data_IF_973927736468
#
_entry.id   IF_973927736468
#
_cell.length_a   1.000
_cell.length_b   1.000
_cell.length_c   1.000
_cell.angle_alpha   90.00
_cell.angle_beta   90.00
_cell.angle_gamma   90.00
#
_symmetry.space_group_name_H-M   'P 1'
#
loop_
_entity.id
_entity.type
_entity.pdbx_description
1 polymer ?
#
# COMPACT_ATOMS: atom_id res chain seq x y z
N UNK A 1 35.95 -2.73 -1.57
CA UNK A 1 35.43 -4.23 -0.60
C UNK A 1 34.34 -4.59 -1.88
N UNK A 2 34.14 -5.64 -2.74
CA UNK A 2 33.44 -5.60 -3.27
C UNK A 2 31.95 -6.22 -2.67
N UNK A 3 31.20 -5.02 -2.58
CA UNK A 3 30.01 -4.76 -2.23
C UNK A 3 28.60 -5.84 -2.60
N UNK A 4 28.48 -6.96 -2.36
CA UNK A 4 27.52 -8.07 -2.63
C UNK A 4 26.33 -7.35 -2.63
N UNK A 5 25.78 -6.94 -3.64
CA UNK A 5 24.65 -6.39 -3.77
C UNK A 5 23.35 -7.28 -3.07
N UNK A 6 23.00 -6.47 -2.70
CA UNK A 6 21.84 -6.99 -1.39
C UNK A 6 20.54 -7.37 -2.33
N UNK A 7 20.17 -9.23 -2.42
CA UNK A 7 18.98 -9.02 -3.03
C UNK A 7 17.87 -9.76 -2.16
N UNK A 8 16.87 -8.81 -1.90
CA UNK A 8 16.00 -8.79 -0.60
C UNK A 8 14.75 -10.78 -0.95
N UNK A 9 14.41 -11.25 -0.65
CA UNK A 9 13.73 -12.27 -0.67
C UNK A 9 12.41 -12.17 -2.18
N UNK A 10 12.71 -12.59 -2.71
CA UNK A 10 11.67 -13.16 -3.86
C UNK A 10 10.86 -14.49 -3.63
N UNK A 11 9.74 -14.95 -5.06
CA UNK A 11 9.75 -16.24 -5.05
C UNK A 11 10.58 -16.49 -6.39
N UNK A 12 11.18 -18.33 -6.25
CA UNK A 12 11.40 -18.77 -7.53
C UNK A 12 10.57 -18.69 -8.68
N UNK A 13 11.29 -18.29 -9.92
CA UNK A 13 10.54 -17.55 -10.83
C UNK A 13 10.80 -19.29 -11.68
N UNK A 14 9.69 -19.63 -12.19
CA UNK A 14 9.71 -21.03 -13.04
C UNK A 14 9.18 -20.67 -14.46
N UNK A 15 9.49 -21.60 -15.19
CA UNK A 15 8.97 -21.65 -16.32
C UNK A 15 7.41 -21.61 -16.50
N UNK A 16 6.84 -21.18 -17.28
CA UNK A 16 5.18 -20.83 -17.39
C UNK A 16 4.08 -22.37 -16.75
N UNK A 17 4.59 -22.94 -17.70
CA UNK A 17 4.00 -24.48 -17.56
C UNK A 17 4.13 -25.05 -15.91
N UNK A 18 5.19 -25.10 -15.85
CA UNK A 18 5.63 -25.98 -14.16
C UNK A 18 5.01 -24.69 -13.02
N UNK A 19 5.20 -23.74 -13.33
CA UNK A 19 4.28 -22.36 -12.18
C UNK A 19 2.82 -22.81 -12.24
N UNK A 20 2.14 -23.35 -13.46
CA UNK A 20 1.06 -23.45 -13.69
C UNK A 20 0.50 -24.69 -12.40
N UNK A 21 1.44 -25.49 -12.94
CA UNK A 21 0.97 -27.12 -12.56
C UNK A 21 1.55 -26.67 -10.71
N UNK A 22 2.14 -26.35 -10.35
CA UNK A 22 2.86 -26.10 -8.96
C UNK A 22 1.93 -25.16 -8.59
N UNK A 23 1.19 -24.09 -8.70
CA UNK A 23 0.14 -23.57 -8.18
C UNK A 23 -1.56 -24.04 -8.10
N UNK A 24 -1.87 -25.01 -8.82
CA UNK A 24 -2.56 -25.52 -9.15
C UNK A 24 -2.34 -26.99 -8.34
N UNK A 25 -1.43 -27.24 -7.51
CA UNK A 25 -0.76 -28.89 -6.91
C UNK A 25 -1.07 -27.71 -4.96
N UNK A 26 -0.54 -26.74 -4.67
CA UNK A 26 -0.44 -26.07 -3.62
C UNK A 26 -1.81 -25.60 -3.49
N UNK A 27 -2.27 -25.11 -3.96
CA UNK A 27 -3.65 -24.50 -3.58
C UNK A 27 -3.74 -23.22 -3.01
N UNK A 28 -2.14 -22.85 -2.66
CA UNK A 28 -2.33 -21.68 -1.65
C UNK A 28 -2.34 -20.17 -2.31
N UNK A 29 -2.81 -20.46 -3.66
CA UNK A 29 -3.32 -18.85 -4.60
C UNK A 29 -2.58 -18.08 -4.59
N UNK A 30 -1.19 -18.42 -4.46
CA UNK A 30 -0.15 -17.24 -4.44
C UNK A 30 0.14 -16.86 -5.65
N UNK A 31 -0.48 -15.40 -6.52
CA UNK A 31 -0.28 -15.27 -7.67
C UNK A 31 1.09 -14.51 -8.49
N UNK A 32 2.00 -14.14 -7.30
CA UNK A 32 3.49 -13.98 -7.81
C UNK A 32 4.05 -15.51 -8.14
N UNK A 33 3.78 -16.65 -7.59
CA UNK A 33 4.21 -18.13 -8.32
C UNK A 33 3.93 -18.54 -9.58
N UNK A 34 2.77 -17.95 -9.84
CA UNK A 34 2.30 -18.06 -11.26
C UNK A 34 3.01 -16.83 -12.33
N UNK A 35 3.30 -16.31 -11.88
CA UNK A 35 4.48 -15.08 -12.89
C UNK A 35 5.63 -16.06 -13.31
N UNK A 36 6.30 -15.89 -14.80
CA UNK A 36 6.63 -16.63 -15.62
C UNK A 36 8.08 -16.20 -15.32
N UNK A 37 8.93 -16.88 -15.38
CA UNK A 37 10.65 -16.10 -15.53
C UNK A 37 10.43 -15.19 -16.48
N UNK A 38 10.06 -15.46 -17.54
CA UNK A 38 9.95 -14.35 -18.56
C UNK A 38 9.04 -13.07 -18.54
N UNK A 39 8.71 -13.27 -17.49
CA UNK A 39 7.77 -12.03 -17.18
C UNK A 39 8.58 -10.88 -16.72
N UNK A 40 9.39 -10.53 -16.61
CA UNK A 40 10.76 -9.86 -15.94
C UNK A 40 11.64 -9.11 -17.42
N UNK A 41 11.44 -9.99 -18.55
CA UNK A 41 12.18 -9.43 -19.68
C UNK A 41 11.17 -8.99 -21.07
N UNK A 42 10.06 -9.79 -20.86
CA UNK A 42 9.27 -9.54 -22.22
C UNK A 42 8.26 -8.34 -22.03
N UNK A 43 8.61 -6.89 -22.81
CA UNK A 43 7.22 -5.94 -22.71
C UNK A 43 6.09 -6.33 -22.61
N UNK A 44 5.22 -7.48 -23.56
CA UNK A 44 3.90 -7.40 -23.75
C UNK A 44 3.72 -9.31 -24.06
N UNK A 45 2.97 -9.64 -22.91
CA UNK A 45 3.26 -10.82 -23.22
C UNK A 45 1.98 -11.76 -22.65
N UNK A 46 1.35 -13.12 -22.96
CA UNK A 46 0.13 -13.79 -22.51
C UNK A 46 0.90 -14.62 -21.36
N UNK A 47 -0.30 -14.50 -20.27
CA UNK A 47 0.00 -15.04 -19.17
C UNK A 47 -1.14 -16.01 -19.34
N UNK A 48 -0.53 -17.56 -19.91
CA UNK A 48 -1.11 -18.61 -19.97
C UNK A 48 -2.21 -18.57 -20.86
N UNK A 49 -3.06 -19.70 -21.13
CA UNK A 49 -4.02 -19.98 -22.37
C UNK A 49 -5.33 -19.92 -21.40
N UNK A 50 -6.01 -19.07 -21.29
CA UNK A 50 -7.60 -18.84 -20.81
C UNK A 50 -8.38 -18.55 -21.66
N UNK A 51 -9.92 -18.61 -21.37
CA UNK A 51 -11.09 -18.13 -22.36
C UNK A 51 -10.99 -16.97 -22.40
N UNK A 52 -10.55 -15.82 -21.34
CA UNK A 52 -10.60 -14.71 -21.52
C UNK A 52 -9.57 -13.86 -22.50
N UNK A 53 -8.18 -14.68 -22.42
CA UNK A 53 -7.16 -14.20 -23.33
C UNK A 53 -5.95 -12.88 -22.02
N UNK A 54 -5.49 -13.83 -21.22
CA UNK A 54 -4.65 -12.86 -20.37
C UNK A 54 -3.80 -12.62 -20.87
N UNK A 55 -3.34 -10.88 -20.84
CA UNK A 55 -2.59 -9.92 -21.61
C UNK A 55 -1.91 -9.54 -20.28
N UNK A 56 0.09 -9.61 -20.22
CA UNK A 56 0.27 -8.78 -19.28
C UNK A 56 1.15 -7.66 -20.14
N UNK A 57 0.89 -6.16 -19.57
CA UNK A 57 1.40 -5.27 -19.96
C UNK A 57 2.76 -4.72 -19.52
N UNK A 58 3.87 -4.86 -19.54
CA UNK A 58 5.27 -4.49 -18.77
C UNK A 58 6.07 -3.08 -19.56
N UNK A 59 5.69 -2.88 -20.55
CA UNK A 59 6.05 -1.34 -21.55
C UNK A 59 5.47 0.09 -21.32
N UNK A 60 6.02 0.55 -20.48
CA UNK A 60 5.80 1.69 -19.95
C UNK A 60 4.96 2.60 -20.42
N UNK A 61 5.26 2.81 -21.86
CA UNK A 61 3.86 3.34 -22.51
C UNK A 61 2.80 2.59 -22.62
N UNK A 62 2.81 1.90 -23.28
CA UNK A 62 1.21 0.26 -23.27
C UNK A 62 0.80 0.55 -21.96
N UNK A 63 1.50 0.72 -20.48
CA UNK A 63 1.09 0.67 -19.04
C UNK A 63 0.19 2.11 -19.42
N UNK A 64 1.03 3.45 -19.83
CA UNK A 64 0.13 4.52 -19.53
C UNK A 64 -0.70 4.35 -20.28
N UNK A 65 -0.89 3.98 -21.60
CA UNK A 65 -1.96 3.86 -22.17
C UNK A 65 -3.15 3.68 -21.80
N UNK A 66 -3.02 2.30 -21.16
CA UNK A 66 -4.07 1.49 -20.54
C UNK A 66 -4.58 2.17 -19.59
N UNK A 67 -3.40 2.91 -18.35
CA UNK A 67 -4.28 3.26 -17.51
C UNK A 67 -4.69 4.90 -17.84
N UNK A 68 -4.67 5.82 -18.62
CA UNK A 68 -5.06 6.95 -18.72
C UNK A 68 -6.68 6.56 -19.59
N UNK A 69 -6.74 5.50 -20.14
CA UNK A 69 -8.09 5.32 -20.47
C UNK A 69 -8.89 6.02 -21.01
N UNK A 70 -8.46 6.90 -21.90
CA UNK A 70 -9.38 7.82 -22.71
C UNK A 70 -10.27 7.87 -23.73
N UNK A 71 -10.34 6.57 -23.98
CA UNK A 71 -11.22 6.01 -24.40
C UNK A 71 -12.52 5.62 -23.49
N UNK A 72 -12.50 5.14 -22.16
CA UNK A 72 -12.66 4.60 -21.66
C UNK A 72 -13.10 3.11 -21.95
N UNK A 73 -12.66 2.03 -22.78
CA UNK A 73 -12.08 0.77 -23.04
C UNK A 73 -11.63 0.32 -21.77
N UNK A 74 -11.10 0.26 -21.12
CA UNK A 74 -10.21 -0.23 -20.00
C UNK A 74 -10.22 -0.14 -18.95
N UNK A 75 -12.33 -0.01 -18.59
CA UNK A 75 -12.61 -0.39 -17.08
C UNK A 75 -12.00 -1.28 -16.13
N UNK A 76 -11.96 -0.95 -14.65
CA UNK A 76 -11.25 -2.21 -13.88
C UNK A 76 -12.28 -3.78 -13.70
N UNK A 77 -11.31 -4.23 -13.59
CA UNK A 77 -11.89 -6.03 -13.71
C UNK A 77 -12.81 -5.94 -13.23
N UNK A 78 -13.87 -6.90 -13.63
CA UNK A 78 -15.24 -7.23 -12.98
C UNK A 78 -14.59 -8.64 -12.12
N UNK A 79 -13.38 -8.93 -12.02
CA UNK A 79 -13.46 -10.45 -10.94
C UNK A 79 -12.73 -9.07 -9.90
N UNK A 80 -11.82 -8.00 -10.30
CA UNK A 80 -11.72 -7.15 -8.59
C UNK A 80 -13.27 -6.64 -8.27
N UNK A 81 -13.78 -6.14 -9.03
CA UNK A 81 -15.16 -5.12 -8.68
C UNK A 81 -16.08 -6.48 -7.94
N UNK A 82 -16.59 -7.57 -8.78
CA UNK A 82 -17.15 -8.06 -7.79
C UNK A 82 -16.85 -9.15 -6.53
N UNK A 83 -15.62 -9.20 -6.20
CA UNK A 83 -14.55 -9.45 -5.27
C UNK A 83 -14.69 -8.34 -4.12
N UNK A 84 -14.52 -7.45 -3.97
CA UNK A 84 -15.02 -6.16 -3.18
C UNK A 84 -16.23 -5.60 -3.13
N UNK A 85 -16.98 -5.54 -3.93
CA UNK A 85 -18.37 -5.19 -3.75
C UNK A 85 -19.36 -5.63 -2.68
N UNK A 86 -19.02 -6.51 -2.04
CA UNK A 86 -20.15 -6.42 -0.69
C UNK A 86 -19.72 -5.79 0.22
N UNK A 87 -18.22 -5.30 0.44
CA UNK A 87 -17.66 -4.10 1.39
C UNK A 87 -18.13 -2.59 0.73
N UNK A 88 -17.31 -2.85 -0.19
CA UNK A 88 -17.36 -1.26 -0.64
C UNK A 88 -18.10 -0.52 -1.65
N UNK A 89 -19.45 -1.64 -2.01
CA UNK A 89 -20.12 -1.41 -2.72
C UNK A 89 -19.67 -0.36 -4.36
N UNK A 90 -20.33 0.54 -4.61
CA UNK A 90 -19.83 1.46 -5.51
C UNK A 90 -19.12 2.63 -5.23
N UNK A 91 -18.43 2.64 -4.66
CA UNK A 91 -17.50 3.36 -4.40
C UNK A 91 -15.79 3.79 -5.72
N UNK A 92 -15.42 5.00 -5.66
CA UNK A 92 -14.66 5.15 -6.36
C UNK A 92 -13.57 4.03 -6.78
N UNK A 93 -12.98 3.37 -6.02
CA UNK A 93 -12.65 2.23 -6.06
C UNK A 93 -13.05 1.48 -6.70
N UNK A 94 -14.18 0.88 -7.17
CA UNK A 94 -14.74 -0.11 -8.27
C UNK A 94 -15.50 0.73 -9.53
N UNK A 95 -16.36 1.79 -9.13
CA UNK A 95 -16.81 2.60 -10.33
C UNK A 95 -15.74 3.20 -11.24
N UNK A 96 -16.17 3.38 -12.40
CA UNK A 96 -15.45 4.18 -13.97
C UNK A 96 -16.09 5.00 -14.29
N UNK A 97 -15.96 5.77 -15.42
CA UNK A 97 -16.48 6.56 -16.11
C UNK A 97 -17.14 7.87 -15.46
N UNK A 98 -18.41 8.90 -16.08
CA UNK A 98 -18.50 9.57 -15.28
C UNK A 98 -19.17 9.41 -13.58
N UNK A 99 -19.31 8.75 -13.11
CA UNK A 99 -19.68 8.10 -11.57
C UNK A 99 -18.17 8.10 -10.76
N UNK A 100 -17.23 7.82 -11.34
CA UNK A 100 -16.10 8.07 -10.69
C UNK A 100 -15.47 8.97 -10.60
N UNK A 101 -16.00 10.18 -11.61
CA UNK A 101 -15.07 11.27 -11.89
C UNK A 101 -15.87 11.96 -11.00
N UNK A 102 -17.20 12.13 -11.00
CA UNK A 102 -17.44 12.80 -9.73
C UNK A 102 -17.37 12.76 -8.33
N UNK A 103 -17.51 11.11 -8.13
CA UNK A 103 -16.77 11.01 -6.74
C UNK A 103 -15.42 11.32 -6.79
N UNK A 104 -14.16 11.30 -7.56
CA UNK A 104 -12.80 11.52 -7.52
C UNK A 104 -12.90 13.19 -6.95
N UNK A 105 -13.35 13.74 -8.08
CA UNK A 105 -13.56 15.26 -7.92
C UNK A 105 -14.33 15.78 -6.80
N UNK A 106 -15.27 15.13 -5.81
CA UNK A 106 -15.61 14.85 -4.50
C UNK A 106 -14.78 14.69 -3.04
N UNK A 107 -13.73 14.14 -3.85
CA UNK A 107 -12.98 13.19 -2.19
C UNK A 107 -11.55 14.13 -2.38
N UNK A 108 -10.93 14.20 -4.03
CA UNK A 108 -9.64 14.49 -4.04
C UNK A 108 -9.41 15.85 -3.00
N UNK A 109 -10.14 16.85 -2.48
CA UNK A 109 -9.85 18.06 -1.63
C UNK A 109 -9.62 17.23 -0.17
N UNK A 110 -10.13 16.89 -0.23
CA UNK A 110 -9.96 15.72 1.81
C UNK A 110 -8.49 15.17 1.87
N UNK A 111 -7.96 15.10 1.05
CA UNK A 111 -6.39 14.33 0.82
C UNK A 111 -5.66 15.45 0.38
N UNK A 112 -5.74 17.02 0.78
CA UNK A 112 -5.11 17.96 0.33
C UNK A 112 -3.92 17.85 1.20
N UNK A 113 -2.78 19.17 0.89
CA UNK A 113 -1.75 19.26 1.99
C UNK A 113 -1.90 19.70 3.23
N UNK A 114 -3.21 20.48 2.64
CA UNK A 114 -3.61 21.44 4.03
C UNK A 114 -4.72 20.11 5.21
N UNK A 115 -5.16 19.94 4.79
CA UNK A 115 -5.86 18.46 5.59
C UNK A 115 -4.64 17.41 5.75
N UNK A 116 -4.07 17.11 5.39
CA UNK A 116 -2.64 16.15 5.60
C UNK A 116 -1.89 16.66 6.69
N UNK A 117 -1.60 18.27 7.05
CA UNK A 117 -0.89 18.70 7.81
C UNK A 117 -1.92 18.38 9.20
N UNK A 118 -3.03 18.88 9.28
CA UNK A 118 -4.30 18.79 10.40
C UNK A 118 -4.11 16.94 11.02
N UNK A 119 -4.23 15.99 9.81
CA UNK A 119 -4.19 15.06 10.07
C UNK A 119 -3.19 14.01 10.80
N UNK A 120 -1.96 14.62 10.31
CA UNK A 120 -0.52 14.75 11.07
C UNK A 120 -0.10 14.32 12.36
N UNK A 121 -1.17 15.28 13.49
CA UNK A 121 -1.36 15.32 14.66
C UNK A 121 -1.71 13.69 15.34
N UNK A 122 -2.94 13.16 14.87
CA UNK A 122 -3.83 12.47 14.81
C UNK A 122 -2.62 11.26 14.32
N UNK A 123 -2.00 11.01 13.44
CA UNK A 123 -1.02 10.14 13.14
C UNK A 123 0.30 9.98 13.77
N UNK A 124 0.82 10.99 14.46
CA UNK A 124 1.67 11.10 15.62
C UNK A 124 0.96 10.34 16.84
N UNK A 125 0.13 10.65 18.06
CA UNK A 125 -0.75 10.22 18.59
C UNK A 125 -1.01 8.77 18.47
N UNK A 126 -1.11 8.17 17.56
CA UNK A 126 -1.45 6.72 16.83
C UNK A 126 0.11 5.76 16.81
N UNK A 127 0.89 6.73 16.48
CA UNK A 127 2.68 6.35 16.01
C UNK A 127 2.99 6.11 17.61
N UNK A 128 3.07 7.17 18.49
CA UNK A 128 3.05 7.01 19.81
C UNK A 128 2.88 6.37 20.94
N UNK A 129 1.47 5.93 20.36
CA UNK A 129 1.01 4.76 21.13
C UNK A 129 1.45 3.18 20.90
N UNK A 130 1.52 2.89 19.71
CA UNK A 130 2.45 1.90 18.78
C UNK A 130 3.91 1.87 19.73
N UNK A 131 4.49 2.89 19.90
CA UNK A 131 6.15 3.02 20.05
C UNK A 131 5.93 2.71 21.25
N UNK A 132 4.94 3.25 22.51
CA UNK A 132 5.10 2.55 23.64
C UNK A 132 4.75 0.91 23.51
N UNK A 133 3.86 0.37 22.54
CA UNK A 133 3.91 -1.21 22.88
C UNK A 133 4.84 -2.06 22.19
N UNK A 134 5.56 -0.96 21.63
CA UNK A 134 6.93 -1.82 20.78
C UNK A 134 8.17 -1.57 21.90
N UNK A 135 7.79 -0.41 22.94
CA UNK A 135 8.49 -0.43 24.18
C UNK A 135 8.76 -1.80 24.99
N UNK A 136 7.57 -2.31 25.32
CA UNK A 136 6.98 -3.29 26.24
C UNK A 136 7.41 -4.38 25.73
N UNK A 137 7.83 -4.51 24.26
CA UNK A 137 8.36 -5.70 23.80
C UNK A 137 10.03 -5.51 23.98
N UNK A 138 10.62 -4.42 23.97
CA UNK A 138 11.56 -4.04 23.86
C UNK A 138 12.12 -4.56 24.92
N UNK A 139 12.03 -3.82 26.14
CA UNK A 139 11.61 -4.22 27.60
C UNK A 139 11.64 -5.62 28.14
N UNK A 140 10.78 -6.39 27.80
CA UNK A 140 10.43 -7.62 28.20
C UNK A 140 11.46 -8.88 27.33
N UNK A 141 12.19 -8.57 25.99
CA UNK A 141 12.54 -9.42 24.88
C UNK A 141 12.20 -10.52 24.43
N UNK A 142 10.47 -10.04 24.32
CA UNK A 142 9.73 -10.74 23.86
C UNK A 142 9.50 -10.47 22.58
N UNK A 143 9.74 -11.66 21.68
CA UNK A 143 9.32 -11.73 19.84
C UNK A 143 7.81 -10.76 19.79
N UNK A 144 7.49 -10.28 18.58
CA UNK A 144 6.38 -9.35 18.05
C UNK A 144 6.21 -10.12 16.82
N UNK A 145 5.17 -10.19 16.36
CA UNK A 145 4.59 -10.29 14.81
C UNK A 145 5.22 -9.02 14.20
N UNK A 146 5.49 -8.55 13.30
CA UNK A 146 5.95 -7.19 12.79
C UNK A 146 4.71 -7.01 11.93
N UNK A 147 4.56 -7.87 10.92
CA UNK A 147 3.29 -7.29 10.48
C UNK A 147 2.18 -7.00 11.00
N UNK A 148 1.85 -8.37 12.33
CA UNK A 148 0.30 -7.36 12.58
C UNK A 148 0.83 -6.35 13.25
N UNK A 149 2.09 -5.49 14.09
CA UNK A 149 2.16 -4.74 14.08
C UNK A 149 2.25 -3.63 13.86
N UNK A 150 2.79 -3.60 12.31
CA UNK A 150 2.21 -2.75 11.07
C UNK A 150 1.12 -2.40 10.81
N UNK A 151 -0.05 -3.37 10.62
CA UNK A 151 -1.49 -3.68 10.41
C UNK A 151 -1.97 -3.18 11.61
N UNK A 152 -1.87 -3.55 12.77
CA UNK A 152 -2.30 -2.21 13.97
C UNK A 152 -2.45 -0.94 14.29
N UNK A 153 -0.67 -1.04 13.96
CA UNK A 153 -0.61 0.66 13.63
C UNK A 153 -0.82 1.82 12.98
N UNK A 154 -1.56 1.01 11.49
CA UNK A 154 -1.64 1.80 10.16
C UNK A 154 -3.34 1.71 10.22
N UNK A 155 -3.66 0.89 10.98
CA UNK A 155 -5.36 0.80 11.55
C UNK A 155 -5.35 1.57 12.32
N UNK A 156 -4.97 2.28 13.54
CA UNK A 156 -5.14 2.86 14.49
C UNK A 156 -4.62 4.57 13.58
N UNK A 157 -4.04 4.30 12.81
CA UNK A 157 -3.72 6.03 12.27
C UNK A 157 -4.56 6.48 11.39
N UNK A 158 -5.63 5.22 10.37
CA UNK A 158 -6.66 5.33 10.08
C UNK A 158 -7.81 5.72 10.67
N UNK A 159 -8.39 4.69 11.85
CA UNK A 159 -9.15 5.05 12.52
C UNK A 159 -9.44 6.72 13.08
N UNK A 160 -7.79 7.46 13.70
CA UNK A 160 -7.79 8.39 14.25
C UNK A 160 -7.90 9.86 12.92
N UNK A 161 -7.56 9.53 12.32
CA UNK A 161 -7.42 10.20 10.94
C UNK A 161 -8.58 10.76 10.23
N UNK A 162 -9.33 9.46 9.82
CA UNK A 162 -10.25 9.57 8.99
C UNK A 162 -11.85 9.70 10.03
N UNK A 163 -11.67 9.13 10.76
CA UNK A 163 -13.14 9.07 11.81
C UNK A 163 -13.02 9.70 13.32
N UNK A 164 -11.67 9.93 13.46
CA UNK A 164 -11.45 10.46 15.30
C UNK A 164 -11.62 9.56 15.86
N UNK A 165 -11.62 8.20 15.90
CA UNK A 165 -11.68 7.25 16.97
C UNK A 165 -10.35 6.47 16.94
N UNK A 166 -9.67 6.32 18.11
CA UNK A 166 -8.83 4.97 18.36
C UNK A 166 -9.04 3.78 17.81
N UNK A 167 -8.32 2.93 17.29
CA UNK A 167 -8.48 1.35 17.29
C UNK A 167 -8.62 0.72 18.43
N UNK A 168 -8.14 0.92 19.49
CA UNK A 168 -8.99 0.43 20.61
C UNK A 168 -9.95 0.57 21.32
N UNK A 169 -11.08 1.51 20.67
CA UNK A 169 -12.23 1.07 21.10
C UNK A 169 -12.47 -0.04 20.23
N UNK A 170 -14.06 -0.80 21.73
CA UNK A 170 -14.42 -2.08 21.34
C UNK A 170 -14.90 -1.96 19.03
N UNK A 171 -15.60 -1.00 19.28
CA UNK A 171 -16.22 -1.25 17.55
C UNK A 171 -14.86 -0.99 16.57
N UNK A 172 -14.16 -0.52 16.94
CA UNK A 172 -12.58 0.31 15.89
C UNK A 172 -12.24 -1.24 15.81
N UNK A 173 -12.18 -1.95 16.86
CA UNK A 173 -12.01 -3.52 16.72
C UNK A 173 -11.83 -5.16 16.03
N UNK A 174 -13.70 -4.57 16.72
CA UNK A 174 -14.29 -5.68 15.93
C UNK A 174 -14.52 -5.39 14.63
N UNK A 175 -14.70 -4.21 13.50
CA UNK A 175 -14.31 -3.83 12.70
C UNK A 175 -12.85 -4.56 12.23
N UNK A 176 -11.86 -4.26 12.93
CA UNK A 176 -10.62 -4.45 12.03
C UNK A 176 -10.58 -6.09 11.63
N UNK A 177 -11.21 -6.99 13.48
CA UNK A 177 -11.31 -8.29 12.89
C UNK A 177 -12.07 -8.84 11.66
N UNK A 178 -13.11 -7.97 11.80
CA UNK A 178 -13.95 -8.48 10.46
C UNK A 178 -13.50 -8.00 8.72
N UNK A 179 -12.50 -6.88 8.61
CA UNK A 179 -11.69 -6.31 7.42
C UNK A 179 -10.54 -7.88 7.61
N UNK A 180 -9.81 -8.39 8.50
CA UNK A 180 -8.89 -9.50 8.83
C UNK A 180 -9.56 -10.79 7.80
N UNK A 181 -10.85 -11.00 8.06
CA UNK A 181 -11.49 -11.97 7.94
C UNK A 181 -12.17 -12.10 6.12
N UNK A 182 -12.92 -10.39 6.00
CA UNK A 182 -12.72 -10.18 4.61
C UNK A 182 -11.48 -10.42 3.51
N UNK A 183 -10.62 -9.87 4.09
CA UNK A 183 -9.57 -9.44 3.37
C UNK A 183 -8.69 -11.34 3.09
N UNK A 184 -8.61 -12.44 4.08
CA UNK A 184 -8.37 -13.71 3.74
C UNK A 184 -9.13 -14.54 2.59
N UNK A 185 -10.10 -14.37 3.04
CA UNK A 185 -11.37 -14.22 2.00
C UNK A 185 -11.12 -14.08 0.34
N UNK A 186 -10.99 -12.71 0.31
CA UNK A 186 -10.66 -12.04 -0.97
C UNK A 186 -9.28 -12.47 -1.65
N UNK A 187 -7.98 -12.76 -1.09
CA UNK A 187 -7.01 -13.37 -1.18
C UNK A 187 -6.82 -14.58 -1.81
N UNK A 188 -8.21 -15.36 -1.90
CA UNK A 188 -8.00 -16.79 -2.15
C UNK A 188 -8.45 -16.80 -3.85
N UNK A 189 -7.64 -17.05 -4.67
CA UNK A 189 -7.83 -16.47 -6.28
C UNK A 189 -8.16 -17.75 -6.58
N UNK A 190 -9.00 -18.11 -6.86
CA UNK A 190 -9.69 -19.38 -8.00
C UNK A 190 -9.01 -19.41 -9.03
N UNK A 191 -7.31 -19.87 -9.32
CA UNK A 191 -6.95 -19.87 -10.33
C UNK A 191 -7.91 -20.64 -11.63
N UNK A 192 -8.17 -21.96 -11.04
CA UNK A 192 -9.08 -22.50 -12.26
C UNK A 192 -10.35 -22.22 -12.65
N UNK A 193 -10.95 -21.44 -11.61
CA UNK A 193 -12.09 -20.44 -12.22
C UNK A 193 -11.53 -19.01 -13.43
N UNK A 194 -10.63 -18.39 -12.69
CA UNK A 194 -9.70 -17.64 -13.89
C UNK A 194 -9.37 -18.29 -14.88
N UNK A 195 -9.36 -19.29 -15.17
CA UNK A 195 -8.88 -20.49 -16.79
C UNK A 195 -10.26 -20.49 -17.57
N UNK A 196 -11.29 -20.75 -16.70
CA UNK A 196 -12.30 -21.98 -16.88
C UNK A 196 -13.60 -21.07 -17.06
N UNK A 197 -13.77 -20.02 -16.61
CA UNK A 197 -15.21 -18.78 -15.95
C UNK A 197 -14.88 -17.75 -17.51
N UNK A 198 -16.69 -17.70 -18.37
CA UNK A 198 -15.97 -17.12 -18.90
C UNK A 198 -15.57 -15.70 -18.60
N UNK A 199 -16.06 -14.32 -19.41
CA UNK A 199 -16.14 -13.11 -18.91
C UNK A 199 -17.55 -12.99 -18.72
N UNK A 200 -16.86 -11.58 -17.28
CA UNK A 200 -18.59 -11.23 -16.46
C UNK A 200 -18.76 -12.08 -15.66
N UNK A 201 -18.08 -13.40 -15.27
CA UNK A 201 -18.70 -14.26 -14.46
C UNK A 201 -18.77 -13.41 -12.91
N UNK A 202 -19.66 -14.16 -12.37
CA UNK A 202 -20.42 -13.20 -10.76
C UNK A 202 -18.89 -14.23 -9.79
N UNK A 203 -18.74 -13.29 -8.64
CA UNK A 203 -17.68 -13.92 -7.61
C UNK A 203 -18.74 -14.20 -6.39
N UNK A 204 -18.33 -15.48 -5.90
CA UNK A 204 -19.47 -15.58 -5.01
C UNK A 204 -18.64 -15.81 -3.56
N UNK A 205 -19.06 -14.67 -2.74
CA UNK A 205 -18.67 -14.57 -1.23
C UNK A 205 -18.80 -16.22 -0.50
N UNK A 206 -18.43 -16.43 0.85
CA UNK A 206 -19.40 -16.99 1.84
C UNK A 206 -20.01 -16.84 2.36
N UNK A 207 -21.01 -17.19 2.95
CA UNK A 207 -21.81 -16.10 3.93
C UNK A 207 -21.38 -15.77 5.19
N UNK A 208 -20.27 -16.16 5.35
CA UNK A 208 -19.71 -15.48 6.44
C UNK A 208 -19.11 -14.41 6.36
N UNK A 209 -18.50 -13.94 4.74
CA UNK A 209 -17.51 -13.31 4.43
C UNK A 209 -18.76 -12.24 4.44
N UNK A 210 -19.70 -12.74 4.06
CA UNK A 210 -20.91 -11.36 3.40
C UNK A 210 -21.53 -10.94 4.98
N UNK A 211 -21.73 -11.79 6.29
CA UNK A 211 -21.92 -10.87 7.24
C UNK A 211 -21.00 -10.07 7.79
N UNK A 212 -19.52 -10.35 7.92
CA UNK A 212 -18.62 -9.37 8.29
C UNK A 212 -18.39 -8.25 7.08
N UNK A 213 -18.95 -8.18 6.14
CA UNK A 213 -18.79 -6.78 5.21
C UNK A 213 -20.38 -6.70 5.67
N UNK A 214 -21.47 -6.79 6.18
CA UNK A 214 -22.33 -5.96 6.23
C UNK A 214 -22.68 -5.66 8.47
N UNK A 215 -21.94 -6.05 9.00
CA UNK A 215 -21.52 -5.32 10.34
C UNK A 215 -20.13 -4.43 9.93
N UNK A 216 -19.16 -4.47 9.19
CA UNK A 216 -18.60 -3.21 8.23
C UNK A 216 -19.28 -2.01 8.41
N UNK A 217 -19.88 -2.25 7.08
CA UNK A 217 -21.05 -1.25 6.73
C UNK A 217 -21.51 -1.06 7.77
N UNK A 218 -22.30 -1.49 8.68
CA UNK A 218 -23.01 -1.24 10.10
C UNK A 218 -22.46 0.32 10.87
N UNK A 219 -21.20 -0.48 11.15
CA UNK A 219 -20.15 0.02 11.72
C UNK A 219 -19.79 1.42 11.13
N UNK A 220 -19.63 1.55 10.21
CA UNK A 220 -19.34 2.82 9.07
C UNK A 220 -20.62 3.71 9.61
N UNK A 221 -21.77 3.07 9.03
CA UNK A 221 -22.94 3.76 9.21
C UNK A 221 -22.88 4.47 10.61
N UNK A 222 -23.18 3.80 11.38
CA UNK A 222 -23.29 4.61 12.77
C UNK A 222 -22.30 5.86 12.92
N UNK A 223 -20.98 5.85 12.49
CA UNK A 223 -19.54 6.85 12.45
C UNK A 223 -20.47 7.89 11.15
N UNK A 224 -21.05 7.12 10.12
CA UNK A 224 -21.44 8.67 9.56
C UNK A 224 -22.47 9.40 10.25
N UNK A 225 -23.16 8.65 10.70
CA UNK A 225 -24.42 9.16 11.03
C UNK A 225 -24.19 9.97 12.61
N UNK A 226 -23.44 9.55 13.26
CA UNK A 226 -22.26 10.14 13.75
C UNK A 226 -21.82 11.83 13.64
N UNK A 227 -21.43 11.93 12.61
CA UNK A 227 -21.12 12.87 11.61
C UNK A 227 -21.84 13.43 10.76
N UNK A 228 -22.67 13.30 10.82
CA UNK A 228 -24.07 13.63 10.56
C UNK A 228 -24.81 14.75 11.16
N UNK A 229 -25.13 13.83 12.63
CA UNK A 229 -26.23 14.53 13.86
C UNK A 229 -25.23 15.86 14.79
N UNK A 230 -23.85 16.15 14.56
CA UNK A 230 -23.33 17.04 15.42
C UNK A 230 -23.19 18.07 14.66
N UNK A 231 -22.97 19.35 15.04
CA UNK A 231 -23.00 20.73 14.94
C UNK A 231 -21.77 21.00 14.40
N UNK A 232 -21.57 21.03 13.09
CA UNK A 232 -20.62 21.47 11.98
C UNK A 232 -19.33 22.48 12.98
N UNK A 233 -18.16 21.49 12.50
CA UNK A 233 -16.99 21.92 13.19
C UNK A 233 -16.66 21.28 14.37
N UNK A 234 -17.53 19.99 15.07
CA UNK A 234 -16.57 19.15 16.39
C UNK A 234 -15.95 18.56 15.55
N UNK A 235 -15.60 17.65 14.26
CA UNK A 235 -15.09 17.60 13.64
C UNK A 235 -14.28 17.77 12.62
N UNK A 236 -12.54 17.52 12.87
CA UNK A 236 -11.70 17.93 11.27
C UNK A 236 -11.05 16.94 10.88
N UNK A 237 -11.65 15.55 10.71
CA UNK A 237 -10.90 14.52 9.87
C UNK A 237 -11.60 14.59 8.66
N UNK A 238 -11.33 13.61 7.94
CA UNK A 238 -11.88 13.15 6.74
C UNK A 238 -12.87 13.25 6.22
N UNK A 239 -13.16 12.33 7.15
CA UNK A 239 -14.81 11.72 6.98
C UNK A 239 -15.65 13.13 6.61
N UNK A 240 -15.32 13.85 7.81
CA UNK A 240 -15.88 14.98 7.83
C UNK A 240 -16.20 16.10 6.43
N UNK A 241 -14.75 15.86 6.06
CA UNK A 241 -14.15 16.66 5.00
C UNK A 241 -14.95 16.13 3.79
N UNK A 242 -15.19 14.80 3.40
CA UNK A 242 -16.07 13.99 2.41
C UNK A 242 -17.38 14.36 2.52
N UNK A 243 -18.14 14.23 3.78
CA UNK A 243 -19.42 14.31 3.81
C UNK A 243 -20.09 15.89 3.88
N UNK A 244 -18.70 16.77 3.62
CA UNK A 244 -19.44 18.18 3.71
C UNK A 244 -19.10 18.56 1.86
N UNK A 245 -18.51 17.80 1.59
CA UNK A 245 -18.30 17.38 -0.12
C UNK A 245 -19.69 17.58 -0.69
N UNK A 246 -19.46 18.20 -2.42
CA UNK A 246 -20.55 18.87 -3.18
C UNK A 246 -20.00 18.88 -4.20
N UNK A 247 -21.16 17.96 -5.30
CA UNK A 247 -20.72 17.89 -6.62
C UNK A 247 -20.63 19.17 -7.13
N UNK A 248 -19.65 19.79 -8.36
CA UNK A 248 -19.57 20.99 -8.69
C UNK A 248 -20.83 21.42 -9.80
N UNK A 249 -20.85 20.32 -10.20
CA UNK A 249 -22.68 20.17 -11.24
C UNK A 249 -24.04 20.22 -10.68
N UNK A 250 -24.18 19.50 -9.77
CA UNK A 250 -25.68 19.33 -9.14
C UNK A 250 -25.26 20.19 -7.97
N UNK A 251 -24.73 20.63 -7.16
CA UNK A 251 -24.68 21.02 -6.11
C UNK A 251 -24.97 20.12 -4.77
N UNK A 252 -25.37 18.95 -4.81
CA UNK A 252 -25.49 17.89 -4.04
C UNK A 252 -24.62 17.36 -3.31
N UNK A 253 -24.48 16.82 -1.92
CA UNK A 253 -23.70 16.17 -1.83
C UNK A 253 -23.88 14.37 -1.46
N UNK A 254 -22.75 13.61 -1.12
CA UNK A 254 -23.05 12.39 -1.34
C UNK A 254 -23.91 11.87 -0.56
N UNK A 255 -25.13 11.03 -1.05
CA UNK A 255 -25.99 10.19 -0.25
C UNK A 255 -25.12 9.26 1.26
N UNK A 256 -25.98 8.91 2.08
CA UNK A 256 -25.51 8.09 2.93
C UNK A 256 -24.79 6.63 2.60
N UNK A 257 -25.72 6.47 2.08
CA UNK A 257 -25.04 4.85 1.67
C UNK A 257 -24.04 5.20 0.09
N UNK A 258 -23.93 6.29 -0.11
CA UNK A 258 -22.56 6.18 -1.26
C UNK A 258 -21.02 6.78 0.13
N UNK A 259 -21.70 7.25 1.20
CA UNK A 259 -20.42 7.70 2.30
C UNK A 259 -19.98 6.55 2.86
N UNK A 260 -20.94 5.81 3.02
CA UNK A 260 -20.32 3.98 3.47
C UNK A 260 -19.46 3.84 2.85
N UNK A 261 -19.88 3.44 1.91
CA UNK A 261 -19.42 2.92 0.46
C UNK A 261 -17.65 3.41 0.38
N UNK A 262 -17.58 5.06 0.50
CA UNK A 262 -16.24 5.65 0.37
C UNK A 262 -15.44 5.65 1.67
N UNK A 263 -15.83 5.50 2.41
CA UNK A 263 -15.37 5.58 4.12
C UNK A 263 -15.18 3.80 4.29
N UNK A 264 -15.65 3.48 3.62
CA UNK A 264 -15.14 2.01 3.51
C UNK A 264 -13.67 1.25 2.85
N UNK A 265 -13.83 2.04 1.58
CA UNK A 265 -12.84 1.90 1.12
C UNK A 265 -11.43 2.47 1.64
N UNK A 266 -11.32 4.06 2.33
CA UNK A 266 -10.52 4.60 2.74
C UNK A 266 -10.06 3.25 4.11
N UNK A 267 -10.90 2.82 4.57
CA UNK A 267 -10.50 1.92 6.15
C UNK A 267 -9.67 1.03 5.16
N UNK A 268 -10.14 0.27 4.10
CA UNK A 268 -9.59 -1.11 3.53
C UNK A 268 -8.17 -0.78 2.87
N UNK A 269 -8.05 0.53 2.20
CA UNK A 269 -7.23 1.18 1.04
C UNK A 269 -6.21 1.52 2.11
N UNK A 270 -6.12 2.28 3.41
CA UNK A 270 -5.57 3.18 3.69
C UNK A 270 -4.48 2.27 4.46
N UNK A 271 -4.73 0.89 5.91
CA UNK A 271 -4.12 0.55 6.36
C UNK A 271 -3.59 -0.59 6.18
N UNK A 272 -4.49 -1.34 4.90
CA UNK A 272 -3.91 -2.84 4.90
C UNK A 272 -2.06 -2.23 3.45
N UNK A 273 -2.39 -1.38 3.09
CA UNK A 273 -1.49 -1.30 2.00
C UNK A 273 -0.24 -0.59 2.65
N UNK A 274 -0.47 0.60 3.12
CA UNK A 274 0.35 1.15 4.16
C UNK A 274 1.47 -0.43 5.04
N UNK A 275 0.56 -0.99 6.00
CA UNK A 275 0.95 -2.31 6.74
C UNK A 275 2.31 -2.83 5.74
N UNK A 276 1.30 -3.24 4.51
CA UNK A 276 2.40 -4.07 3.89
C UNK A 276 3.81 -3.75 3.48
N UNK A 277 3.67 -2.09 3.58
CA UNK A 277 4.41 -1.70 2.61
C UNK A 277 5.88 -1.40 3.79
N UNK A 278 5.58 -0.90 5.23
CA UNK A 278 6.09 -0.46 6.48
C UNK A 278 6.63 -2.17 6.45
N UNK A 279 6.05 -3.41 6.40
CA UNK A 279 6.59 -4.24 7.18
C UNK A 279 7.79 -5.11 6.25
N UNK A 280 7.87 -4.58 4.85
CA UNK A 280 9.14 -5.33 3.91
C UNK A 280 10.22 -3.90 4.39
N UNK A 281 9.86 -2.56 4.36
CA UNK A 281 10.73 -1.68 5.47
C UNK A 281 10.95 -2.47 6.56
N UNK A 282 11.08 -2.59 7.49
CA UNK A 282 11.18 -3.22 8.66
C UNK A 282 11.82 -4.43 8.49
N UNK A 283 11.04 -5.65 7.48
CA UNK A 283 12.16 -6.57 7.04
C UNK A 283 13.48 -6.63 7.02
N UNK A 284 13.77 -5.40 5.39
CA UNK A 284 15.05 -4.90 5.29
C UNK A 284 15.81 -4.25 6.24
N UNK A 285 15.14 -3.86 7.02
CA UNK A 285 16.40 -2.91 7.91
C UNK A 285 16.91 -4.07 9.04
N UNK A 286 15.73 -5.15 9.33
CA UNK A 286 16.81 -5.49 10.13
C UNK A 286 17.45 -6.80 9.73
N UNK A 287 17.19 -6.96 8.18
CA UNK A 287 18.72 -7.96 7.35
C UNK A 287 19.54 -6.83 6.59
N UNK A 288 19.48 -5.77 7.00
CA UNK A 288 20.61 -4.72 6.50
C UNK A 288 20.82 -3.71 7.74
N UNK A 289 21.14 -3.80 9.28
CA UNK A 289 21.45 -2.42 9.64
C UNK A 289 22.21 -1.35 9.43
N UNK A 290 23.08 -1.80 8.72
CA UNK A 290 23.85 -0.52 8.22
C UNK A 290 22.56 0.32 7.61
N UNK A 291 22.14 0.18 6.60
CA UNK A 291 21.10 1.24 6.58
C UNK A 291 20.10 1.52 7.77
N UNK A 292 20.01 1.30 9.11
CA UNK A 292 19.57 1.84 10.30
C UNK A 292 20.84 2.77 10.34
N UNK A 293 21.94 2.98 10.38
CA UNK A 293 22.87 3.73 11.05
C UNK A 293 23.03 4.97 9.95
N UNK A 294 23.22 4.70 8.56
CA UNK A 294 22.27 5.67 7.77
C UNK A 294 21.00 6.67 7.88
N UNK A 295 20.10 6.02 7.82
CA UNK A 295 19.23 6.96 8.08
C UNK A 295 18.95 7.40 9.52
N UNK A 296 19.53 7.01 10.49
CA UNK A 296 19.59 7.75 11.76
C UNK A 296 20.24 8.97 11.38
N UNK A 297 21.33 9.14 10.79
CA UNK A 297 22.43 10.19 10.46
C UNK A 297 21.32 11.72 10.18
N UNK A 298 20.67 10.76 9.48
CA UNK A 298 19.61 11.99 8.65
C UNK A 298 18.27 12.17 9.43
N UNK A 299 17.53 11.31 9.96
CA UNK A 299 16.97 11.31 11.03
C UNK A 299 17.43 12.25 12.31
N UNK A 300 18.19 12.22 13.18
CA UNK A 300 18.24 12.49 14.46
C UNK A 300 18.21 14.45 14.55
N UNK A 301 18.95 14.73 13.64
CA UNK A 301 19.25 16.13 13.37
C UNK A 301 17.63 16.89 13.44
N UNK A 302 16.38 16.33 13.42
CA UNK A 302 15.12 16.39 12.72
C UNK A 302 14.48 16.17 14.04
N UNK A 303 14.61 14.98 15.12
CA UNK A 303 13.57 15.07 15.89
C UNK A 303 14.03 15.84 17.51
N UNK A 304 12.98 16.73 17.81
CA UNK A 304 12.75 17.25 18.82
C UNK A 304 12.08 16.78 20.11
N UNK A 305 12.77 16.75 21.21
CA UNK A 305 11.98 15.76 22.14
C UNK A 305 11.02 14.08 21.57
N UNK A 306 11.96 13.82 20.67
CA UNK A 306 11.44 12.42 20.20
C UNK A 306 10.80 12.64 18.77
N UNK A 307 10.31 13.81 18.92
CA UNK A 307 9.17 13.95 17.89
C UNK A 307 9.68 14.46 16.26
N UNK A 308 8.82 13.48 15.19
CA UNK A 308 9.27 14.61 13.92
C UNK A 308 8.27 15.36 13.84
N UNK A 309 8.39 16.89 13.21
CA UNK A 309 7.15 17.91 12.97
C UNK A 309 6.68 17.12 11.33
N UNK A 310 6.13 18.06 10.82
CA UNK A 310 5.27 17.68 9.68
C UNK A 310 6.01 17.85 8.87
N UNK A 311 7.08 19.25 9.06
CA UNK A 311 7.81 19.96 7.74
C UNK A 311 9.47 19.09 7.44
N UNK A 312 9.77 18.34 8.93
CA UNK A 312 10.78 17.98 8.85
C UNK A 312 10.59 16.20 8.07
N UNK A 313 9.26 15.61 7.71
CA UNK A 313 9.08 15.01 7.22
C UNK A 313 9.58 15.37 5.35
N UNK A 314 9.53 16.79 5.01
CA UNK A 314 10.01 16.89 3.65
C UNK A 314 11.60 16.80 3.55
N UNK A 315 12.26 16.75 4.30
CA UNK A 315 13.75 16.81 4.83
C UNK A 315 14.43 15.45 4.60
N UNK A 316 13.45 14.36 4.55
CA UNK A 316 14.43 13.84 4.74
C UNK A 316 14.37 12.60 3.16
N UNK A 317 15.62 12.95 2.22
CA UNK A 317 15.36 12.41 1.08
C UNK A 317 15.73 10.99 1.06
N UNK A 318 16.94 10.33 1.96
CA UNK A 318 17.80 9.14 1.97
C UNK A 318 16.37 8.37 2.71
N UNK A 319 15.64 8.93 3.39
CA UNK A 319 14.47 7.81 4.35
C UNK A 319 13.53 7.98 3.05
N UNK A 320 13.28 8.67 2.49
CA UNK A 320 12.29 8.96 1.40
C UNK A 320 12.82 8.06 0.08
N UNK A 321 13.80 7.48 -0.11
CA UNK A 321 14.80 7.09 -0.85
C UNK A 321 14.54 5.20 -0.72
N UNK A 322 14.50 5.05 0.68
CA UNK A 322 14.61 3.88 0.85
C UNK A 322 13.17 3.70 1.01
N UNK A 323 12.32 3.91 1.41
CA UNK A 323 10.75 3.63 1.70
C UNK A 323 10.38 3.40 -0.16
N UNK A 324 11.17 4.60 -0.86
CA UNK A 324 10.58 3.85 -2.61
C UNK A 324 11.07 2.91 -2.99
N UNK A 325 12.44 2.67 -2.81
CA UNK A 325 13.12 1.48 -3.15
C UNK A 325 12.20 0.12 -2.75
N UNK A 326 11.90 0.02 -1.37
CA UNK A 326 11.11 -0.88 -0.54
C UNK A 326 9.84 -0.89 -1.48
N UNK A 327 9.40 -0.33 -1.71
CA UNK A 327 7.70 -0.43 -2.24
C UNK A 327 8.11 -0.32 -3.78
N UNK A 328 9.61 0.24 -4.49
CA UNK A 328 9.62 -1.09 -5.56
C UNK A 328 10.17 -2.37 -5.95
N UNK A 329 10.48 -2.71 -4.69
CA UNK A 329 10.78 -3.94 -4.77
C UNK A 329 9.06 -4.96 -4.38
N UNK A 330 8.90 -4.40 -3.19
CA UNK A 330 7.92 -4.74 -2.65
C UNK A 330 6.54 -3.69 -2.94
N UNK A 331 5.66 -3.26 -4.27
CA UNK A 331 4.71 -2.69 -4.23
C UNK A 331 3.92 -3.56 -3.85
N UNK A 332 2.60 -2.58 -2.49
CA UNK A 332 1.74 -2.97 -1.77
C UNK A 332 0.52 -3.96 -3.05
N UNK A 333 0.13 -3.22 -3.97
CA UNK A 333 -0.24 -3.65 -4.82
C UNK A 333 0.26 -4.45 -6.56
N UNK A 334 0.34 -5.85 -6.05
CA UNK A 334 0.89 -6.75 -7.00
C UNK A 334 0.19 -6.48 -8.55
N UNK A 335 -0.79 -6.29 -8.87
CA UNK A 335 -1.49 -6.45 -9.75
C UNK A 335 -2.66 -5.17 -10.19
N UNK A 336 -2.40 -4.78 -11.10
CA UNK A 336 -4.03 -3.63 -11.48
C UNK A 336 -4.46 -4.35 -12.78
N UNK A 337 -5.75 -5.07 -12.44
CA UNK A 337 -6.36 -6.04 -13.86
C UNK A 337 -7.72 -5.04 -14.20
N UNK A 338 -7.54 -5.32 -15.85
CA UNK A 338 -8.30 -4.43 -16.36
C UNK A 338 -9.40 -5.23 -17.09
N UNK A 339 -10.58 -4.93 -18.18
CA UNK A 339 -11.00 -5.64 -18.85
C UNK A 339 -10.86 -4.90 -20.41
N UNK A 340 -10.62 -5.33 -21.47
CA UNK A 340 -11.07 -4.90 -22.78
C UNK A 340 -12.39 -4.80 -23.18
N UNK A 341 -12.90 -3.87 -23.13
CA UNK A 341 -14.87 -3.51 -23.40
C UNK A 341 -15.19 -4.28 -25.14
N UNK A 342 -14.16 -4.02 -25.67
CA UNK A 342 -14.40 -4.28 -27.36
C UNK A 342 -13.41 -4.46 -28.03
N UNK A 343 -12.99 -5.29 -29.13
CA UNK A 343 -11.84 -4.98 -29.66
C UNK A 343 -10.84 -4.52 -29.61
N UNK A 344 -9.49 -4.47 -29.31
CA UNK A 344 -9.01 -3.00 -29.18
C UNK A 344 -7.07 -3.41 -29.26
N UNK A 345 -6.59 -2.51 -29.79
CA UNK A 345 -4.89 -2.95 -30.54
C UNK A 345 -4.26 -2.00 -29.24
N UNK A 346 -3.39 -2.24 -28.36
CA UNK A 346 -2.33 -1.90 -27.92
C UNK A 346 -0.67 -1.40 -28.41
N UNK A 347 -0.48 -0.89 -28.85
CA UNK A 347 1.09 -1.18 -29.40
C UNK A 347 1.43 -2.41 -30.26
N UNK A 348 0.77 -2.80 -31.48
CA UNK A 348 0.94 -3.83 -32.08
C UNK A 348 0.01 -5.09 -31.52
N UNK A 349 -0.10 -5.39 -30.10
CA UNK A 349 -0.94 -6.06 -29.33
C UNK A 349 -2.39 -5.92 -29.69
N UNK A 350 -3.01 -6.91 -30.51
CA UNK A 350 -4.63 -7.15 -30.81
C UNK A 350 -5.31 -7.65 -29.40
N UNK A 351 -6.48 -7.36 -28.93
CA UNK A 351 -7.00 -7.19 -27.55
C UNK A 351 -8.78 -7.80 -27.83
N UNK A 352 -9.45 -9.36 -27.74
CA UNK A 352 -10.32 -9.33 -27.96
C UNK A 352 -11.12 -8.20 -27.03
N UNK A 353 -12.30 -8.70 -26.84
CA UNK A 353 -13.35 -8.26 -26.46
C UNK A 353 -13.72 -9.14 -25.11
N UNK A 354 -13.60 -8.65 -23.64
CA UNK A 354 -13.47 -9.45 -22.83
C UNK A 354 -12.03 -9.84 -22.28
N UNK A 355 -10.97 -9.48 -22.92
CA UNK A 355 -9.54 -9.75 -22.64
C UNK A 355 -8.88 -9.10 -21.05
N UNK A 356 -8.98 -10.41 -20.05
CA UNK A 356 -8.03 -9.83 -18.88
C UNK A 356 -6.74 -9.04 -19.23
N UNK A 357 -6.69 -7.77 -19.46
CA UNK A 357 -5.34 -7.05 -19.22
C UNK A 357 -4.94 -6.67 -18.11
N UNK A 358 -3.64 -7.54 -17.95
CA UNK A 358 -3.01 -7.43 -16.65
C UNK A 358 -1.48 -6.43 -16.86
N UNK A 359 -1.81 -5.46 -15.55
CA UNK A 359 -0.37 -4.49 -15.16
C UNK A 359 -0.05 -5.01 -13.68
N UNK A 360 1.35 -4.94 -13.82
CA UNK A 360 2.01 -5.96 -12.79
C UNK A 360 2.84 -4.71 -12.50
N UNK A 361 2.81 -4.23 -11.69
CA UNK A 361 3.80 -3.27 -10.73
C UNK A 361 5.05 -3.91 -10.36
N UNK A 362 4.61 -5.10 -9.89
CA UNK A 362 6.13 -6.42 -9.61
C UNK A 362 7.11 -6.50 -10.26
N UNK A 363 6.56 -6.77 -11.54
CA UNK A 363 7.13 -7.24 -12.71
C UNK A 363 8.29 -5.86 -13.50
N UNK A 364 6.45 -4.92 -13.44
CA UNK A 364 6.91 -3.41 -14.37
C UNK A 364 8.33 -3.18 -13.91
N UNK A 365 8.38 -2.76 -12.17
CA UNK A 365 9.61 -1.94 -11.37
C UNK A 365 10.51 -3.31 -10.83
N UNK A 366 11.06 -4.36 -11.27
CA UNK A 366 11.75 -5.27 -11.55
C UNK A 366 12.13 -5.65 -13.04
N UNK A 367 11.92 -5.33 -14.19
CA UNK A 367 12.13 -4.95 -15.99
C UNK A 367 13.33 -4.92 -16.39
N UNK A 368 14.27 -6.19 -16.57
CA UNK A 368 15.68 -5.70 -17.08
C UNK A 368 16.09 -5.00 -18.20
N UNK A 369 14.80 -4.53 -18.59
CA UNK A 369 15.45 -3.11 -19.72
C UNK A 369 15.12 -2.06 -19.09
N UNK A 370 14.38 -1.99 -17.65
CA UNK A 370 14.22 -0.42 -17.60
C UNK A 370 15.27 -0.12 -16.21
N UNK A 371 15.65 -1.50 -15.50
CA UNK A 371 16.59 -1.63 -13.80
C UNK A 371 17.38 -1.60 -14.10
N UNK A 372 18.48 -1.42 -13.94
CA UNK A 372 19.74 -1.90 -13.72
C UNK A 372 19.79 -2.77 -12.73
N UNK A 373 20.17 -3.74 -12.11
CA UNK A 373 20.73 -4.69 -11.13
C UNK A 373 19.10 -4.84 -10.20
N UNK A 374 17.88 -5.12 -11.22
CA UNK A 374 16.17 -5.15 -10.93
C UNK A 374 15.86 -5.62 -10.04
N UNK A 375 16.76 -6.75 -9.29
CA UNK A 375 16.38 -7.32 -8.30
C UNK A 375 16.74 -6.95 -6.76
N UNK A 376 18.19 -5.72 -7.13
CA UNK A 376 19.07 -5.75 -5.69
C UNK A 376 18.11 -4.45 -5.52
N UNK A 377 18.55 -4.05 -3.89
CA UNK A 377 18.09 -2.77 -2.99
C UNK A 377 19.06 -1.72 -2.92
N UNK A 378 18.77 -0.83 -3.62
CA UNK A 378 19.41 0.20 -4.15
C UNK A 378 18.47 1.55 -3.61
N UNK A 379 18.38 1.78 -2.57
CA UNK A 379 17.69 3.15 -2.00
C UNK A 379 18.21 4.79 -3.03
N UNK A 380 19.91 4.62 -3.36
CA UNK A 380 20.23 5.64 -4.21
C UNK A 380 19.62 6.21 -5.17
N UNK A 381 18.57 4.92 -6.17
CA UNK A 381 18.00 5.64 -7.08
C UNK A 381 16.97 6.29 -6.93
N UNK A 382 16.45 6.44 -6.00
CA UNK A 382 15.40 7.81 -5.43
C UNK A 382 16.03 8.75 -4.98
N UNK A 383 17.08 8.46 -4.88
CA UNK A 383 17.77 10.30 -4.40
C UNK A 383 17.38 11.29 -5.35
N UNK A 384 17.57 12.60 -4.99
CA UNK A 384 16.77 13.79 -6.29
C UNK A 384 17.86 13.89 -7.42
N UNK A 385 19.06 13.49 -7.49
CA UNK A 385 20.25 13.61 -8.34
C UNK A 385 19.97 12.08 -9.16
N UNK A 386 19.61 11.03 -8.45
CA UNK A 386 19.62 10.04 -9.28
C UNK A 386 17.68 9.56 -10.24
N UNK A 387 17.14 10.11 -9.15
CA UNK A 387 15.89 9.75 -9.69
C UNK A 387 15.30 10.53 -11.08
N UNK A 388 15.41 11.50 -11.47
CA UNK A 388 15.49 12.12 -13.25
C UNK A 388 16.01 10.92 -14.17
N UNK A 389 16.76 9.90 -13.67
CA UNK A 389 17.70 9.24 -14.85
C UNK A 389 16.50 7.73 -15.25
N UNK A 390 16.07 7.59 -13.93
CA UNK A 390 14.62 6.68 -13.89
C UNK A 390 14.08 6.39 -15.16
N UNK A 391 13.41 5.50 -16.17
CA UNK A 391 12.60 5.17 -17.09
C UNK A 391 11.08 5.80 -16.59
N UNK A 392 10.81 7.09 -17.05
CA UNK A 392 9.30 7.06 -17.12
C UNK A 392 8.39 5.93 -17.54
N UNK A 393 7.34 6.02 -15.76
CA UNK A 393 6.37 5.25 -16.05
C UNK A 393 6.90 3.82 -15.94
N UNK A 394 8.49 3.53 -15.65
CA UNK A 394 8.45 2.06 -14.79
C UNK A 394 8.14 1.91 -13.68
N UNK A 395 8.21 3.47 -12.43
CA UNK A 395 8.36 3.06 -11.70
C UNK A 395 6.67 3.73 -10.88
N UNK A 396 5.25 2.64 -10.42
CA UNK A 396 3.94 2.92 -10.57
C UNK A 396 3.58 2.38 -9.02
N UNK A 397 4.02 2.64 -8.02
CA UNK A 397 3.56 2.03 -6.65
C UNK A 397 2.12 2.23 -6.26
N UNK A 398 2.30 3.57 -6.74
CA UNK A 398 0.27 4.64 -6.57
C UNK A 398 -0.11 4.67 -7.64
N UNK A 399 0.05 3.72 -8.49
CA UNK A 399 -0.84 3.69 -10.09
C UNK A 399 -0.34 4.74 -10.86
N UNK A 400 -1.02 5.63 -11.90
CA UNK A 400 -0.82 6.27 -12.82
C UNK A 400 -1.93 7.30 -13.50
N UNK A 401 -1.99 7.96 -14.54
CA UNK A 401 -2.75 8.58 -14.95
C UNK A 401 -4.28 9.53 -13.95
N UNK A 402 -5.20 9.19 -14.90
CA UNK A 402 -6.89 9.44 -13.63
C UNK A 402 -6.80 9.00 -12.56
N UNK A 403 -6.38 7.73 -12.54
CA UNK A 403 -6.75 6.78 -11.17
C UNK A 403 -5.62 6.44 -10.49
N UNK A 404 -4.62 7.58 -10.07
CA UNK A 404 -3.65 7.86 -9.32
C UNK A 404 -3.87 7.71 -7.79
N UNK A 405 -3.95 6.77 -6.68
CA UNK A 405 -3.95 6.90 -5.81
C UNK A 405 -4.00 8.54 -5.32
N UNK A 406 -5.68 8.50 -4.31
CA UNK A 406 -6.03 9.51 -3.69
C UNK A 406 -4.96 10.16 -2.35
N UNK A 407 -4.20 8.72 -1.68
CA UNK A 407 -4.08 8.38 -0.45
C UNK A 407 -2.10 8.69 -0.25
N UNK A 408 -1.61 9.02 -1.68
CA UNK A 408 -0.36 8.65 -1.92
C UNK A 408 0.55 9.26 -1.37
N UNK A 409 0.07 10.54 -1.55
CA UNK A 409 0.65 12.06 -0.18
C UNK A 409 0.93 11.39 1.54
N UNK A 410 -0.36 10.95 1.75
CA UNK A 410 -1.15 10.63 2.81
C UNK A 410 0.24 9.65 3.32
N UNK A 411 -0.11 8.41 2.70
CA UNK A 411 0.76 6.95 2.69
C UNK A 411 2.50 7.31 3.20
N UNK A 412 2.98 8.50 1.89
CA UNK A 412 4.08 9.11 2.29
C UNK A 412 4.83 9.68 3.47
N UNK A 413 3.61 10.21 3.68
CA UNK A 413 4.07 10.78 5.08
C UNK A 413 3.67 10.10 6.61
N UNK A 414 2.89 9.77 6.22
CA UNK A 414 2.55 8.68 7.49
C UNK A 414 3.54 7.29 7.56
N UNK A 415 4.27 6.63 6.61
CA UNK A 415 5.47 5.82 6.53
C UNK A 415 7.10 6.68 7.23
N UNK A 416 6.87 8.13 6.67
CA UNK A 416 8.17 8.76 6.98
C UNK A 416 8.25 9.09 8.36
N UNK A 417 6.73 9.58 9.12
CA UNK A 417 6.63 9.34 10.19
C UNK A 417 6.63 8.20 11.00
N UNK A 418 6.28 7.03 10.65
CA UNK A 418 6.43 5.92 11.62
C UNK A 418 8.22 5.48 11.29
N UNK A 419 8.25 5.28 10.14
CA UNK A 419 9.83 5.15 9.84
C UNK A 419 10.62 5.77 11.17
N UNK A 420 10.68 6.95 10.94
CA UNK A 420 11.37 8.37 11.48
C UNK A 420 11.72 7.73 12.91
N UNK A 421 10.08 7.37 13.86
CA UNK A 421 9.69 7.37 15.16
C UNK A 421 10.76 5.72 15.56
N UNK A 422 10.37 4.70 14.63
CA UNK A 422 10.54 3.82 15.23
C UNK A 422 12.31 3.26 14.82
N UNK A 423 13.26 3.85 13.96
CA UNK A 423 14.51 3.87 13.36
C UNK A 423 15.65 4.56 14.73
N UNK A 424 14.57 5.39 14.89
CA UNK A 424 15.44 6.78 15.92
C UNK A 424 15.07 5.86 17.32
N UNK A 425 14.25 5.07 17.55
CA UNK A 425 14.30 4.34 19.21
C UNK A 425 14.68 3.04 19.42
N UNK A 426 14.57 1.97 18.49
CA UNK A 426 14.54 1.03 18.57
C UNK A 426 16.00 0.21 17.03
N UNK A 427 16.27 -0.76 18.06
CA UNK A 427 17.46 -1.68 16.88
C UNK A 427 16.43 -2.86 16.66
N UNK A 428 16.44 -3.58 14.92
CA UNK A 428 15.42 -4.91 14.68
C UNK A 428 16.35 -5.78 14.31
N UNK A 429 16.04 -6.39 14.73
CA UNK A 429 16.53 -8.37 15.20
C UNK A 429 15.54 -9.18 14.69
N UNK A 430 15.59 -10.03 13.16
CA UNK A 430 14.88 -11.39 13.05
C UNK A 430 15.21 -12.49 14.06
N UNK A 431 14.02 -13.15 14.06
CA UNK A 431 14.23 -14.43 14.90
C UNK A 431 14.91 -15.14 13.53
N UNK A 432 15.65 -15.99 14.63
CA UNK A 432 16.43 -17.59 13.92
C UNK A 432 15.40 -18.20 12.50
N UNK A 433 15.76 -18.91 11.49
CA UNK A 433 15.28 -19.57 10.87
C UNK A 433 14.21 -19.64 10.16
N UNK A 434 13.79 -18.03 9.64
CA UNK A 434 12.43 -17.70 9.31
C UNK A 434 13.08 -17.91 7.55
N UNK A 435 12.08 -18.43 7.20
CA UNK A 435 11.80 -18.56 5.45
C UNK A 435 10.64 -17.32 5.27
N UNK A 436 11.46 -16.06 5.02
CA UNK A 436 10.55 -15.30 4.49
C UNK A 436 10.43 -15.31 2.65
N UNK A 437 9.10 -15.19 2.80
CA UNK A 437 8.79 -15.23 1.23
C UNK A 437 7.07 -14.46 0.82
N UNK A 438 7.51 -13.38 -0.19
CA UNK A 438 6.24 -12.66 -1.13
C UNK A 438 4.90 -13.32 -1.46
N UNK A 439 4.09 -13.22 -1.06
CA UNK A 439 2.83 -14.15 -1.57
C UNK A 439 1.84 -12.70 -1.86
N UNK A 440 1.33 -12.44 -3.28
CA UNK A 440 0.37 -11.71 -3.56
C UNK A 440 -0.87 -12.13 -3.03
N UNK A 441 -1.32 -11.33 -2.01
CA UNK A 441 -3.17 -11.59 -1.51
C UNK A 441 -3.70 -10.19 -2.25
N UNK A 442 -4.22 -9.37 -1.04
CA UNK A 442 -5.11 -8.48 -1.75
C UNK A 442 -3.92 -7.44 -1.66
N UNK A 443 -2.96 -7.74 -0.92
CA UNK A 443 -1.23 -7.19 -0.84
C UNK A 443 -0.06 -7.82 -1.04
N UNK A 444 0.51 -7.39 -1.18
CA UNK A 444 2.00 -8.02 -0.97
C UNK A 444 2.46 -8.06 0.31
N UNK A 445 2.24 -9.10 0.76
CA UNK A 445 2.55 -9.91 2.47
C UNK A 445 3.61 -11.18 2.73
N UNK A 446 3.94 -10.87 3.44
CA UNK A 446 4.63 -11.94 3.70
C UNK A 446 3.82 -13.38 3.63
N UNK A 447 4.02 -14.84 3.56
CA UNK A 447 3.23 -16.03 3.45
C UNK A 447 2.51 -16.47 4.71
N UNK A 448 4.17 -16.12 5.46
CA UNK A 448 4.04 -16.49 7.03
C UNK A 448 4.20 -15.23 8.00
N UNK A 449 3.72 -15.42 9.09
CA UNK A 449 4.21 -14.33 10.18
C UNK A 449 5.95 -13.66 10.45
N UNK A 450 6.24 -12.54 10.00
CA UNK A 450 7.98 -12.47 9.98
C UNK A 450 7.52 -11.84 11.89
N UNK A 451 8.18 -12.76 12.25
CA UNK A 451 8.83 -12.44 13.74
C UNK A 451 9.96 -12.10 14.25
N UNK A 452 9.85 -10.68 15.18
CA UNK A 452 11.04 -9.83 15.01
C UNK A 452 10.70 -9.97 16.95
N UNK A 453 12.25 -9.81 17.42
CA UNK A 453 12.72 -8.94 18.82
C UNK A 453 13.08 -7.32 17.99
N UNK A 454 12.95 -7.21 19.04
CA UNK A 454 13.39 -5.23 19.06
C UNK A 454 14.04 -4.48 20.33
N UNK A 455 15.05 -4.23 20.05
CA UNK A 455 15.83 -3.49 21.88
C UNK A 455 15.92 -1.52 21.70
N UNK A 456 15.85 -1.65 22.56
CA UNK A 456 16.02 0.12 22.64
C UNK A 456 17.55 0.23 21.99
N UNK A 457 17.53 1.62 21.23
CA UNK A 457 18.54 1.86 20.18
C UNK A 457 19.57 2.29 22.10
N UNK A 458 20.46 1.71 21.67
CA UNK A 458 21.98 2.29 23.35
C UNK A 458 21.94 3.95 22.90
N UNK A 459 21.92 4.36 24.02
CA UNK A 459 21.90 5.93 23.90
C UNK A 459 23.68 6.06 23.24
N UNK A 460 23.80 6.81 22.62
CA UNK A 460 25.02 7.34 22.13
C UNK A 460 25.26 8.30 23.01
N UNK A 461 26.67 8.02 23.86
CA UNK A 461 27.22 8.84 24.99
C UNK A 461 27.91 10.34 24.41
N UNK A 462 27.63 11.05 23.11
CA UNK A 462 28.12 12.55 22.48
C UNK A 462 27.55 13.09 23.01
N UNK A 463 28.94 13.45 23.73
CA UNK A 463 28.48 15.08 25.00
C UNK A 463 28.31 16.10 24.07
N UNK A 464 27.60 17.21 23.92
CA UNK A 464 26.78 17.96 23.20
C UNK A 464 28.40 18.56 23.54
N UNK A 465 28.53 18.89 22.03
CA UNK A 465 29.78 19.90 21.62
C UNK A 465 29.43 21.25 21.87
N UNK A 466 29.78 21.89 23.22
CA UNK A 466 29.54 23.24 23.45
C UNK A 466 30.30 24.00 22.26
N UNK A 467 29.81 24.41 21.35
CA UNK A 467 30.72 25.61 20.57
C UNK A 467 31.36 26.50 21.50
N UNK A 468 32.11 26.18 22.42
CA UNK A 468 32.83 28.15 23.26
C UNK A 468 33.16 28.79 21.98
N UNK A 469 32.44 29.85 21.82
CA UNK A 469 32.41 30.88 21.26
C UNK A 469 33.41 32.03 21.73
N UNK A 470 35.08 31.72 22.26
CA UNK A 470 35.91 32.86 22.20
C UNK A 470 35.45 34.26 21.87
N UNK A 471 34.88 34.73 22.34
CA UNK A 471 35.43 36.01 22.60
C UNK A 471 36.23 36.97 22.83
N UNK A 472 37.38 37.11 21.52
CA UNK A 472 38.35 37.94 22.27
C UNK A 472 38.09 39.60 22.33
N UNK A 473 38.09 40.02 22.74
CA UNK A 473 37.93 41.53 23.76
C UNK A 473 39.17 42.18 23.29
N UNK A 474 39.53 42.89 22.13
CA UNK A 474 40.20 44.02 22.14
C UNK A 474 39.62 45.39 21.66
#
# INVERSE_FOLDING_TARGET
MDETLYIPPKPNSLPAVIALIRSLWKGDGNLLELLPAEAYHFDIGHLGRSRRGTVLFNRPSAVKEIMRDEQGVFPKSDLMVGALDPLIGESMFVTDGPKWRRQRTMIDPAFSLMRLSVAYVAMCAATDDHVSTISESADSGQPFSLDLAMSHLTADVICRTVFSTPLASNVAKEVFEDFTLFEKSVAQVDILGMILKPAWSEIKQTREVLAACERIRYHIGALVDTHLNVTEGKFNDIASAVIQAKDKDTGLPFTRDELIDQLGVFFLAGHETTASALTWVFYILAERPEWLARLREEIDPYMSDGDLSFEATKKLPLTRAFFKEALRLYPPITFVPRVALEKVEIEGKRLPRGALVMIAPWTLQRHSKYWEDPHAFKPERFLPENEKNLTQGAYIPFGQGPHLCVGAGFAQVESLLIMSQLVSKFDFELLPNQRVVPAARLTTRPAEQVMMRVRHRAQSNAAPTHLITSRQTV
#
